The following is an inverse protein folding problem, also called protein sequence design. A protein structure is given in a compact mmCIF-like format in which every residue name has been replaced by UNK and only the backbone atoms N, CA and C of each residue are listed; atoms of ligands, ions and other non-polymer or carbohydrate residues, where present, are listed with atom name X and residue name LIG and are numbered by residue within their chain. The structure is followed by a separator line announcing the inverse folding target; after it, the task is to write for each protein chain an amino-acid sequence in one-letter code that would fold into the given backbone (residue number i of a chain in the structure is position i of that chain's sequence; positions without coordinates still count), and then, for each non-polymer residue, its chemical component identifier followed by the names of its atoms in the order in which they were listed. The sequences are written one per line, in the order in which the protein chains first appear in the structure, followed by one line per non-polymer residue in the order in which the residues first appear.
data_IF_296711435324
#
_entry.id   IF_296711435324
#
_cell.length_a   1.000
_cell.length_b   1.000
_cell.length_c   1.000
_cell.angle_alpha   90.00
_cell.angle_beta   90.00
_cell.angle_gamma   90.00
#
_symmetry.space_group_name_H-M   'P 1'
#
loop_
_entity.id
_entity.type
_entity.pdbx_description
1 polymer ?
#
# COMPACT_ATOMS: atom_id res chain seq x y z
N UNK A 1 -8.00 6.67 25.40
CA UNK A 1 -6.99 7.15 24.42
C UNK A 1 -7.81 8.17 22.98
N UNK A 2 -6.64 9.68 23.83
CA UNK A 2 -7.64 10.38 23.11
C UNK A 2 -6.88 10.60 21.51
N UNK A 3 -7.54 10.43 20.53
CA UNK A 3 -6.86 10.63 19.06
C UNK A 3 -5.66 11.58 18.48
N UNK A 4 -5.02 12.19 19.50
CA UNK A 4 -3.59 12.72 19.68
C UNK A 4 -2.24 12.52 19.20
N UNK A 5 -2.16 11.08 19.00
CA UNK A 5 -1.04 10.15 19.37
C UNK A 5 -0.89 9.79 17.25
N UNK A 6 -1.76 9.43 16.98
CA UNK A 6 -1.92 8.99 15.40
C UNK A 6 -1.17 9.89 14.34
N UNK A 7 -0.26 9.48 13.42
CA UNK A 7 -0.17 9.85 11.91
C UNK A 7 -0.49 8.75 10.73
N UNK A 8 -0.54 9.45 10.11
CA UNK A 8 -1.22 8.64 8.78
C UNK A 8 -0.02 8.21 7.54
N UNK A 9 0.35 6.89 7.70
CA UNK A 9 1.24 6.99 6.49
C UNK A 9 1.51 7.82 5.43
N UNK A 10 0.61 8.73 5.05
CA UNK A 10 0.77 10.03 4.32
C UNK A 10 1.36 11.13 4.77
N UNK A 11 0.92 11.49 6.18
CA UNK A 11 1.61 12.41 6.62
C UNK A 11 3.36 12.20 6.64
N UNK A 12 3.61 10.91 7.05
CA UNK A 12 4.96 10.44 7.50
C UNK A 12 5.90 10.42 6.27
N UNK A 13 5.08 10.35 5.23
CA UNK A 13 6.00 10.17 3.70
C UNK A 13 5.55 11.84 3.36
N UNK A 14 4.94 12.77 3.22
CA UNK A 14 4.72 14.20 3.12
C UNK A 14 6.01 15.06 4.09
N UNK A 15 6.04 14.59 5.06
CA UNK A 15 7.32 15.46 5.87
C UNK A 15 8.55 15.18 4.72
N UNK A 16 8.72 14.22 3.86
CA UNK A 16 10.32 14.19 3.10
C UNK A 16 10.56 14.86 2.36
N UNK A 17 9.38 15.87 1.86
CA UNK A 17 8.89 16.38 0.44
C UNK A 17 9.44 18.32 0.80
N UNK A 18 9.28 18.72 2.23
CA UNK A 18 9.73 20.31 2.17
C UNK A 18 9.99 20.49 3.61
N UNK A 19 10.68 21.46 3.56
CA UNK A 19 11.41 22.26 4.90
C UNK A 19 12.26 21.42 6.05
N UNK A 20 13.58 21.19 5.48
CA UNK A 20 14.61 20.57 6.20
C UNK A 20 14.98 22.34 7.24
N UNK A 21 13.88 22.09 8.15
CA UNK A 21 13.62 23.63 9.53
C UNK A 21 12.53 22.93 10.29
N UNK A 22 13.06 22.10 11.37
CA UNK A 22 12.44 21.92 13.00
C UNK A 22 11.11 21.20 13.15
N UNK A 23 10.96 20.31 12.71
CA UNK A 23 9.35 19.63 13.86
C UNK A 23 9.90 17.99 13.62
N UNK A 24 10.43 17.55 14.90
CA UNK A 24 10.63 15.93 15.18
C UNK A 24 10.53 15.07 13.64
N UNK A 25 11.36 14.83 12.85
CA UNK A 25 11.04 14.43 11.47
C UNK A 25 11.75 12.42 11.78
N UNK A 26 10.20 11.72 11.98
CA UNK A 26 10.04 10.47 11.80
C UNK A 26 10.67 9.87 10.81
N UNK A 27 12.28 9.47 11.05
CA UNK A 27 13.24 8.66 9.59
C UNK A 27 12.29 7.09 10.42
N UNK A 28 12.04 6.97 9.64
CA UNK A 28 11.51 5.28 10.08
C UNK A 28 12.63 4.42 9.19
N UNK A 29 13.28 3.89 10.84
CA UNK A 29 14.69 3.13 10.30
C UNK A 29 13.91 2.00 9.61
N UNK A 30 15.05 1.04 8.94
CA UNK A 30 14.84 -0.16 8.05
C UNK A 30 14.19 -1.05 8.91
N UNK A 31 14.24 -1.25 10.45
CA UNK A 31 13.70 -2.25 11.11
C UNK A 31 11.72 -2.05 11.02
N UNK A 32 12.09 -0.96 11.41
CA UNK A 32 10.57 -0.24 11.56
C UNK A 32 9.34 -0.37 10.12
N UNK A 33 10.48 -0.14 9.20
CA UNK A 33 9.87 0.05 7.65
C UNK A 33 8.87 -1.71 7.86
N UNK A 34 10.07 -2.38 8.06
CA UNK A 34 9.52 -4.32 7.48
C UNK A 34 8.69 -4.64 8.45
N UNK A 35 8.57 -3.98 9.83
CA UNK A 35 7.68 -4.50 10.65
C UNK A 35 6.18 -4.11 10.08
N UNK A 36 6.29 -2.58 9.18
CA UNK A 36 4.76 -2.09 8.94
C UNK A 36 5.01 -2.80 8.03
N UNK A 37 5.54 -2.96 6.95
CA UNK A 37 5.00 -3.71 6.05
C UNK A 37 4.15 -5.52 6.14
N UNK A 38 4.92 -5.87 6.97
CA UNK A 38 4.40 -7.28 7.71
C UNK A 38 2.85 -6.84 8.60
N UNK A 39 3.09 -5.93 9.20
CA UNK A 39 1.46 -5.63 9.62
C UNK A 39 0.22 -5.14 8.87
N UNK A 40 0.78 -4.65 7.80
CA UNK A 40 -0.05 -3.97 6.50
C UNK A 40 -0.43 -5.50 5.85
N UNK A 41 0.48 -6.33 5.51
CA UNK A 41 0.23 -7.62 4.51
C UNK A 41 -0.89 -8.55 5.98
N UNK A 42 -0.67 -8.34 7.04
CA UNK A 42 -1.59 -9.18 7.87
C UNK A 42 -2.87 -8.36 8.24
N UNK A 43 -2.54 -7.37 8.16
CA UNK A 43 -4.49 -6.76 8.15
C UNK A 43 -5.00 -6.85 6.79
N UNK A 44 -4.26 -6.88 5.47
CA UNK A 44 -5.47 -7.39 4.81
C UNK A 44 -6.02 -8.97 4.65
N UNK A 45 -5.15 -9.65 5.21
CA UNK A 45 -5.37 -11.06 5.49
C UNK A 45 -6.72 -11.14 6.85
N UNK A 46 -6.36 -10.01 7.40
CA UNK A 46 -7.36 -10.69 9.35
C UNK A 46 -8.62 -9.69 8.97
N UNK A 47 -8.80 -8.58 7.61
CA UNK A 47 -9.92 -7.44 7.58
C UNK A 47 -10.54 -7.80 6.48
N UNK A 48 -9.68 -8.91 5.91
CA UNK A 48 -11.26 -8.99 4.55
C UNK A 48 -12.32 -8.88 4.72
N UNK A 49 -12.85 -9.78 5.79
CA UNK A 49 -14.52 -10.17 6.12
C UNK A 49 -14.97 -8.85 7.03
N UNK A 50 -14.18 -7.58 7.04
CA UNK A 50 -14.96 -6.49 7.77
C UNK A 50 -15.03 -5.35 6.44
N UNK A 51 -16.15 -4.62 6.76
CA UNK A 51 -16.75 -3.37 5.92
C UNK A 51 -15.66 -2.52 5.85
N UNK A 52 -14.58 -2.68 6.20
CA UNK A 52 -13.30 -1.89 6.85
C UNK A 52 -12.37 -1.87 5.65
N UNK A 53 -12.29 -2.25 5.00
CA UNK A 53 -11.26 -3.06 3.89
C UNK A 53 -12.52 -2.53 2.34
N UNK A 54 -12.86 -1.54 2.62
CA UNK A 54 -13.45 -0.91 0.66
C UNK A 54 -12.58 -1.84 0.08
N UNK A 55 -13.11 -1.81 -1.46
CA UNK A 55 -11.87 -1.76 -2.65
C UNK A 55 -11.13 -0.78 -2.73
N UNK A 56 -11.29 0.04 -2.21
CA UNK A 56 -10.39 1.70 -2.31
C UNK A 56 -9.11 2.00 -1.12
N UNK A 57 -8.71 1.59 -0.53
CA UNK A 57 -8.09 1.98 0.90
C UNK A 57 -6.47 2.28 0.20
N UNK A 58 -5.98 3.48 0.92
CA UNK A 58 -5.05 4.08 0.60
C UNK A 58 -4.27 4.47 1.71
N UNK A 59 -2.77 4.85 1.56
CA UNK A 59 -2.06 5.51 2.28
C UNK A 59 -2.49 6.46 3.75
N UNK A 60 -3.76 6.91 3.09
CA UNK A 60 -4.45 7.75 3.99
C UNK A 60 -5.53 6.67 5.11
N UNK A 61 -5.61 5.94 4.80
CA UNK A 61 -6.36 5.00 5.52
C UNK A 61 -5.44 4.34 6.77
N UNK A 62 -4.64 4.27 6.64
CA UNK A 62 -3.00 3.51 7.21
C UNK A 62 -2.42 4.63 8.46
N UNK A 63 -2.96 4.51 9.59
CA UNK A 63 -2.81 5.31 10.85
C UNK A 63 -1.63 4.32 11.22
N UNK A 64 -0.75 5.12 12.70
CA UNK A 64 0.28 4.36 12.74
C UNK A 64 0.16 5.30 14.58
N UNK A 65 0.16 4.97 15.37
CA UNK A 65 -0.36 4.85 16.99
C UNK A 65 1.59 4.85 17.06
N UNK A 66 1.86 5.66 18.00
CA UNK A 66 3.48 5.07 18.33
C UNK A 66 3.13 5.32 19.75
N UNK A 67 3.29 3.84 20.00
CA UNK A 67 3.31 3.29 21.44
C UNK A 67 4.60 4.04 22.57
N UNK A 68 4.30 4.81 22.81
CA UNK A 68 5.55 5.04 24.35
C UNK A 68 5.58 4.23 24.98
N UNK A 69 6.53 3.02 24.71
CA UNK A 69 6.74 2.23 26.27
C UNK A 69 8.26 2.23 25.99
N UNK A 70 8.65 2.74 27.52
CA UNK A 70 9.66 2.98 28.34
C UNK A 70 11.28 1.97 27.96
N UNK A 71 10.84 1.41 27.06
CA UNK A 71 11.85 0.28 26.82
C UNK A 71 12.16 -0.15 25.22
N UNK A 72 11.06 0.60 24.49
CA UNK A 72 11.64 0.88 22.63
C UNK A 72 10.09 1.32 22.41
N UNK A 73 10.08 2.72 21.56
CA UNK A 73 9.21 3.32 20.80
C UNK A 73 8.68 1.84 19.74
N UNK A 74 7.08 1.01 19.76
CA UNK A 74 7.08 0.21 18.99
C UNK A 74 5.64 0.97 18.31
N UNK A 75 5.86 0.74 16.84
CA UNK A 75 5.27 1.29 16.02
C UNK A 75 3.39 0.72 15.51
N UNK A 76 2.32 0.76 16.48
CA UNK A 76 1.49 0.21 16.13
C UNK A 76 0.47 0.93 15.01
N UNK A 77 0.81 -0.55 14.03
CA UNK A 77 -0.01 0.34 12.97
C UNK A 77 -1.76 -0.09 12.74
N UNK A 78 -2.30 0.80 12.58
CA UNK A 78 -3.55 0.51 12.49
C UNK A 78 -4.66 1.55 10.94
N UNK A 79 -4.87 0.65 10.56
CA UNK A 79 -6.00 0.36 9.61
C UNK A 79 -7.35 1.31 10.36
N UNK A 80 -7.25 2.50 9.79
CA UNK A 80 -8.65 3.41 10.45
C UNK A 80 -9.53 4.14 8.75
N UNK A 81 -10.67 4.06 9.25
CA UNK A 81 -11.55 4.35 7.77
C UNK A 81 -12.04 5.40 8.59
N UNK A 82 -11.96 6.74 7.67
CA UNK A 82 -13.00 8.19 8.08
C UNK A 82 -14.13 7.36 7.20
N UNK A 83 -15.46 7.55 7.69
CA UNK A 83 -16.89 7.41 7.37
C UNK A 83 -16.95 8.84 6.94
N UNK A 84 -16.38 9.17 5.67
CA UNK A 84 -17.42 9.99 4.74
C UNK A 84 -19.26 9.75 4.73
N UNK A 85 -19.99 10.81 5.14
CA UNK A 85 -20.99 10.35 4.57
C UNK A 85 -20.95 9.91 3.27
N UNK A 86 -22.23 9.03 2.41
CA UNK A 86 -22.15 8.69 1.29
C UNK A 86 -22.55 10.10 0.41
N UNK A 87 -21.59 10.34 -0.43
CA UNK A 87 -21.74 11.45 -1.75
C UNK A 87 -22.49 10.63 -2.43
N UNK A 88 -23.99 10.86 -2.10
CA UNK A 88 -24.61 10.66 -3.62
C UNK A 88 -24.26 10.42 -5.27
N UNK A 89 -24.16 9.30 -5.02
CA UNK A 89 -23.49 9.39 -6.65
C UNK A 89 -24.50 9.39 -7.73
N UNK A 90 -24.18 11.07 -8.38
CA UNK A 90 -25.27 11.44 -9.58
C UNK A 90 -25.27 10.02 -10.58
N UNK A 91 -26.39 9.20 -10.60
CA UNK A 91 -26.17 8.45 -11.83
C UNK A 91 -25.88 9.17 -13.11
N UNK A 92 -24.87 9.65 -13.58
CA UNK A 92 -24.86 9.69 -15.00
C UNK A 92 -24.78 7.87 -15.89
N UNK A 93 -25.48 8.19 -17.03
CA UNK A 93 -25.91 7.44 -18.07
C UNK A 93 -24.84 6.63 -18.75
N UNK A 94 -24.75 4.80 -18.72
CA UNK A 94 -24.13 4.47 -19.21
C UNK A 94 -24.21 4.93 -20.90
N UNK A 95 -23.31 5.95 -21.33
CA UNK A 95 -22.68 5.40 -22.63
C UNK A 95 -21.82 4.54 -22.93
N UNK A 96 -22.06 3.38 -23.76
CA UNK A 96 -21.55 2.30 -23.96
C UNK A 96 -20.73 2.74 -24.84
N UNK A 97 -18.97 2.96 -24.25
CA UNK A 97 -17.94 3.00 -24.85
C UNK A 97 -17.31 1.61 -25.17
N UNK A 98 -16.51 1.51 -26.21
CA UNK A 98 -16.05 -0.05 -26.60
C UNK A 98 -15.24 -0.55 -25.39
N UNK A 99 -15.42 -1.51 -24.56
CA UNK A 99 -14.10 -2.08 -23.41
C UNK A 99 -13.47 -2.48 -24.57
N UNK A 100 -12.39 -1.54 -24.47
CA UNK A 100 -10.42 -1.73 -24.51
C UNK A 100 -10.34 -2.34 -23.23
N UNK A 101 -9.90 -3.29 -23.53
CA UNK A 101 -9.64 -4.06 -22.20
C UNK A 101 -8.46 -3.80 -21.37
N UNK A 102 -9.22 -3.06 -20.77
CA UNK A 102 -8.14 -2.18 -19.52
C UNK A 102 -7.35 -3.53 -18.58
N UNK A 103 -6.37 -2.98 -18.18
CA UNK A 103 -5.62 -3.53 -17.20
C UNK A 103 -6.54 -3.85 -16.14
N UNK A 104 -7.47 -4.49 -15.84
CA UNK A 104 -8.67 -4.87 -14.99
C UNK A 104 -7.16 -4.93 -13.18
N UNK A 105 -7.18 -4.48 -12.62
CA UNK A 105 -6.34 -4.72 -11.41
C UNK A 105 -7.52 -5.87 -10.76
N UNK A 106 -6.70 -6.90 -10.63
CA UNK A 106 -7.56 -8.18 -10.60
C UNK A 106 -8.50 -8.15 -8.85
N UNK A 107 -7.21 -7.77 -8.09
CA UNK A 107 -8.03 -7.47 -6.82
C UNK A 107 -7.47 -6.24 -5.98
N UNK A 108 -8.27 -4.94 -6.39
CA UNK A 108 -8.25 -3.69 -5.49
C UNK A 108 -7.38 -3.51 -4.33
N UNK A 109 -7.54 -4.00 -2.91
CA UNK A 109 -6.88 -4.33 -1.97
C UNK A 109 -5.64 -4.67 -1.99
N UNK A 110 -5.34 -6.09 -2.77
CA UNK A 110 -3.79 -6.45 -3.07
C UNK A 110 -3.19 -5.55 -3.71
N UNK A 111 -3.36 -5.00 -4.87
CA UNK A 111 -2.81 -3.69 -5.73
C UNK A 111 -2.62 -2.29 -4.45
N UNK A 112 -3.69 -1.73 -3.58
CA UNK A 112 -3.47 -0.94 -2.91
C UNK A 112 -2.05 -1.29 -1.64
N UNK A 113 -1.95 -2.76 -1.56
CA UNK A 113 -1.09 -3.03 -0.52
C UNK A 113 0.51 -3.15 -1.30
N UNK A 114 0.61 -3.21 -2.82
CA UNK A 114 1.30 -3.50 -3.11
C UNK A 114 2.06 -1.77 -3.36
N UNK A 115 0.94 -1.08 -3.74
CA UNK A 115 1.48 0.46 -3.86
C UNK A 115 2.20 1.23 -2.39
N UNK A 116 0.89 0.60 -0.93
CA UNK A 116 1.77 1.21 -0.17
C UNK A 116 3.38 0.33 0.57
N UNK A 117 3.74 -0.86 0.08
CA UNK A 117 5.13 -1.43 0.22
C UNK A 117 5.81 -1.00 -0.64
N UNK A 118 5.70 -0.19 -2.04
CA UNK A 118 6.48 0.58 -2.94
C UNK A 118 6.78 1.89 -2.01
N UNK A 119 5.45 2.56 -1.50
CA UNK A 119 5.73 4.09 -0.57
C UNK A 119 6.48 3.87 0.56
N UNK A 120 6.73 2.99 1.22
CA UNK A 120 7.37 2.73 2.42
C UNK A 120 8.62 1.99 2.00
N UNK A 121 9.12 1.90 1.07
CA UNK A 121 10.22 0.84 0.39
C UNK A 121 10.95 2.56 0.43
N UNK A 122 10.58 3.56 -0.48
CA UNK A 122 10.62 4.63 -1.21
C UNK A 122 10.85 6.15 -0.10
N UNK A 123 9.78 6.05 1.19
CA UNK A 123 9.90 7.21 1.87
C UNK A 123 9.05 8.50 1.23
N UNK A 124 8.28 8.15 -0.11
CA UNK A 124 7.87 9.09 -0.73
C UNK A 124 6.49 8.14 -1.93
N UNK A 125 5.22 9.35 -1.37
CA UNK A 125 3.78 8.87 -2.45
C UNK A 125 3.90 8.18 -4.07
N UNK A 126 3.28 7.31 -4.48
CA UNK A 126 3.53 6.86 -5.49
C UNK A 126 3.06 7.82 -6.34
N UNK A 127 2.31 9.00 -6.12
CA UNK A 127 2.51 10.23 -6.96
C UNK A 127 3.48 11.20 -7.20
N UNK A 128 4.32 11.22 -6.31
CA UNK A 128 5.58 11.96 -6.37
C UNK A 128 6.58 11.37 -7.77
N UNK A 129 6.38 9.89 -8.31
CA UNK A 129 7.09 9.31 -9.65
C UNK A 129 6.19 9.08 -10.70
N UNK A 130 5.14 10.36 -10.47
CA UNK A 130 4.88 10.27 -11.81
C UNK A 130 5.46 11.14 -12.60
N UNK A 131 5.08 10.87 -13.98
CA UNK A 131 6.15 11.40 -15.19
C UNK A 131 5.09 12.09 -16.11
N UNK A 132 5.36 13.30 -17.14
CA UNK A 132 5.09 13.69 -18.20
C UNK A 132 3.77 12.84 -18.95
N UNK A 133 4.77 11.98 -19.22
CA UNK A 133 3.71 10.92 -20.36
C UNK A 133 3.18 9.66 -19.85
N UNK A 134 2.80 9.75 -17.99
CA UNK A 134 2.09 8.39 -17.03
C UNK A 134 0.41 8.92 -17.39
N UNK A 135 0.11 10.24 -17.91
CA UNK A 135 -1.43 10.62 -17.20
C UNK A 135 -2.14 10.76 -19.21
N UNK A 136 -3.08 10.29 -18.89
CA UNK A 136 -3.95 10.03 -20.59
C UNK A 136 -4.15 11.64 -20.94
N UNK A 137 -5.32 11.32 -21.96
CA UNK A 137 -5.07 13.27 -23.06
C UNK A 137 -5.94 13.93 -22.29
N UNK A 138 -6.64 13.32 -21.06
CA UNK A 138 -7.56 14.34 -19.85
C UNK A 138 -7.03 14.43 -19.06
N UNK A 139 -5.67 14.21 -18.88
CA UNK A 139 -4.71 14.94 -17.79
C UNK A 139 -5.30 14.01 -16.17
N UNK A 140 -6.54 13.13 -16.21
CA UNK A 140 -6.68 12.41 -15.06
C UNK A 140 -5.62 11.56 -14.99
N UNK A 141 -5.51 10.97 -13.87
CA UNK A 141 -4.86 9.80 -12.36
C UNK A 141 -6.21 8.97 -12.64
N UNK A 142 -5.60 7.93 -12.80
CA UNK A 142 -6.32 6.63 -13.19
C UNK A 142 -5.63 5.73 -11.90
N UNK A 143 -6.66 4.19 -11.76
CA UNK A 143 -6.05 3.12 -11.44
C UNK A 143 -4.99 2.39 -12.35
N UNK A 144 -5.21 2.77 -13.45
CA UNK A 144 -3.96 2.23 -14.71
C UNK A 144 -2.85 3.43 -14.73
N UNK A 145 -3.23 4.80 -14.62
CA UNK A 145 -1.71 5.04 -14.35
C UNK A 145 -1.24 4.97 -13.18
N UNK A 146 -1.72 4.55 -12.28
CA UNK A 146 -1.04 3.65 -10.68
C UNK A 146 -0.31 2.66 -11.12
N UNK A 147 -1.17 1.79 -11.72
CA UNK A 147 -0.61 0.36 -12.47
C UNK A 147 0.64 0.82 -13.07
N UNK A 148 0.68 1.66 -13.70
CA UNK A 148 1.95 2.23 -14.86
C UNK A 148 2.82 2.44 -14.17
N UNK A 149 2.95 3.69 -13.49
CA UNK A 149 3.72 3.75 -12.23
C UNK A 149 4.00 3.08 -11.36
N UNK A 150 3.31 2.40 -11.04
CA UNK A 150 3.71 1.23 -9.81
C UNK A 150 5.09 -0.08 -10.26
N UNK A 151 4.78 0.09 -11.39
CA UNK A 151 5.37 -0.83 -12.50
C UNK A 151 6.86 -0.62 -12.77
N UNK A 152 6.77 0.70 -13.19
CA UNK A 152 7.62 1.18 -13.76
C UNK A 152 8.73 1.75 -11.97
N UNK A 153 8.15 2.32 -11.29
CA UNK A 153 9.08 2.46 -10.30
C UNK A 153 9.52 0.93 -9.29
N UNK A 154 8.65 -0.22 -9.70
CA UNK A 154 9.00 -1.24 -8.89
C UNK A 154 10.28 -2.02 -9.82
N UNK A 155 10.65 -1.59 -11.12
CA UNK A 155 11.52 -2.45 -12.02
C UNK A 155 12.99 -1.12 -11.56
N UNK A 156 12.52 -0.23 -11.32
CA UNK A 156 13.45 1.11 -11.53
C UNK A 156 14.13 1.49 -10.37
N UNK A 157 13.52 1.05 -8.95
CA UNK A 157 13.77 1.75 -7.86
C UNK A 157 13.97 0.01 -6.90
N UNK A 158 12.67 -0.56 -6.59
CA UNK A 158 12.23 -1.19 -5.59
C UNK A 158 13.50 -2.85 -5.71
N UNK A 159 13.24 -2.93 -7.12
CA UNK A 159 14.70 -4.11 -7.39
C UNK A 159 16.04 -3.59 -6.69
N UNK A 160 16.31 -2.54 -6.75
CA UNK A 160 17.97 -1.86 -6.98
C UNK A 160 17.97 -2.07 -5.36
N UNK A 161 17.07 -1.12 -4.94
CA UNK A 161 17.25 -0.66 -2.93
C UNK A 161 16.65 -1.76 -2.35
N UNK A 162 15.79 -2.85 -2.45
CA UNK A 162 15.40 -4.07 -1.56
C UNK A 162 15.35 -5.11 -1.92
N UNK A 163 15.83 -5.36 -3.02
CA UNK A 163 16.78 -6.81 -3.79
C UNK A 163 15.96 -7.69 -3.73
N UNK A 164 15.59 -9.04 -4.21
CA UNK A 164 14.74 -9.76 -5.39
C UNK A 164 13.99 -10.12 -4.06
N UNK A 165 13.99 -10.09 -2.74
CA UNK A 165 12.67 -11.21 -1.94
C UNK A 165 11.51 -10.11 -2.21
N UNK A 166 12.12 -8.88 -2.00
CA UNK A 166 10.98 -7.89 -1.67
C UNK A 166 9.97 -7.17 -2.80
N UNK A 167 10.86 -7.21 -3.99
CA UNK A 167 10.63 -6.58 -5.37
C UNK A 167 9.87 -7.83 -5.68
N UNK A 168 9.86 -9.29 -5.20
CA UNK A 168 9.29 -10.19 -6.01
C UNK A 168 7.51 -9.93 -5.15
N UNK A 169 7.77 -9.99 -4.14
CA UNK A 169 6.17 -9.10 -2.71
C UNK A 169 5.28 -8.28 -3.83
N UNK A 170 6.40 -7.24 -3.94
CA UNK A 170 5.49 -5.88 -4.84
C UNK A 170 4.87 -6.30 -5.99
N UNK A 171 5.81 -7.20 -6.69
CA UNK A 171 5.05 -7.48 -7.77
C UNK A 171 4.12 -8.57 -8.02
N UNK A 172 3.86 -9.25 -6.79
CA UNK A 172 2.73 -10.54 -6.81
C UNK A 172 1.88 -9.47 -6.47
N UNK A 173 1.56 -8.56 -5.42
CA UNK A 173 0.74 -7.71 -4.85
C UNK A 173 0.60 -6.88 -6.25
N UNK A 174 1.43 -5.60 -7.05
CA UNK A 174 0.89 -4.50 -7.78
C UNK A 174 0.15 -6.14 -9.21
N UNK A 175 0.80 -6.63 -9.08
CA UNK A 175 -0.01 -7.21 -10.60
C UNK A 175 -0.67 -8.74 -10.16
N UNK A 176 -1.35 -8.95 -9.06
CA UNK A 176 -2.06 -9.83 -8.17
C UNK A 176 -1.62 -11.62 -9.10
N UNK A 177 -0.24 -11.37 -9.05
CA UNK A 177 0.56 -12.43 -9.56
C UNK A 177 0.87 -13.81 -8.24
N UNK A 178 -0.76 -14.36 -8.18
CA UNK A 178 -0.73 -14.97 -7.21
C UNK A 178 -1.27 -16.86 -7.90
N UNK A 179 -1.02 -16.83 -8.99
CA UNK A 179 -1.00 -18.01 -9.88
C UNK A 179 -2.89 -18.81 -9.75
N UNK A 180 -3.59 -18.19 -8.96
CA UNK A 180 -5.30 -18.49 -9.02
C UNK A 180 -5.71 -17.63 -10.13
N UNK A 181 -6.82 -18.44 -10.00
CA UNK A 181 -8.03 -17.89 -10.97
C UNK A 181 -9.22 -17.10 -10.60
N UNK A 182 -9.11 -17.45 -9.44
CA UNK A 182 -10.11 -16.98 -8.26
C UNK A 182 -8.66 -15.53 -7.40
N UNK A 183 -9.25 -14.88 -7.94
CA UNK A 183 -8.18 -13.76 -6.88
C UNK A 183 -8.62 -12.98 -5.24
N UNK A 184 -10.14 -13.89 -5.14
CA UNK A 184 -11.09 -13.39 -4.06
C UNK A 184 -10.17 -13.31 -2.56
N UNK A 185 -9.98 -12.72 -1.58
CA UNK A 185 -9.66 -12.58 -0.14
C UNK A 185 -10.57 -13.62 0.39
N UNK A 186 -11.75 -13.51 0.09
CA UNK A 186 -12.94 -14.99 0.69
C UNK A 186 -12.35 -16.30 0.02
N UNK A 187 -11.83 -16.50 -0.44
CA UNK A 187 -11.19 -18.12 -1.40
C UNK A 187 -10.34 -18.16 -0.63
N UNK A 188 -9.96 -19.14 0.53
CA UNK A 188 -9.18 -19.90 1.23
C UNK A 188 -8.02 -20.18 0.79
N UNK A 189 -7.95 -20.83 -0.66
CA UNK A 189 -6.76 -20.94 -1.19
C UNK A 189 -5.76 -19.58 -1.63
N UNK A 190 -6.56 -18.43 -2.27
CA UNK A 190 -5.85 -17.53 -2.49
C UNK A 190 -5.40 -16.77 -0.88
N UNK A 191 -6.11 -16.87 0.08
CA UNK A 191 -5.57 -16.18 0.86
C UNK A 191 -4.05 -16.89 1.73
N UNK A 192 -4.08 -18.60 1.25
CA UNK A 192 -2.77 -19.10 1.77
C UNK A 192 -1.88 -18.76 0.72
N UNK A 193 -2.16 -19.19 -0.35
CA UNK A 193 -1.30 -18.12 -1.35
C UNK A 193 -0.89 -16.43 -1.29
N UNK A 194 -1.72 -15.99 -0.60
CA UNK A 194 -1.03 -14.26 -0.53
C UNK A 194 -0.09 -14.57 0.73
N UNK A 195 -1.21 -15.56 1.90
CA UNK A 195 0.01 -15.68 3.39
C UNK A 195 1.16 -16.40 2.69
N UNK A 196 1.55 -16.96 2.10
CA UNK A 196 2.67 -17.87 1.29
C UNK A 196 3.55 -17.15 0.75
N UNK A 197 3.37 -16.07 0.37
CA UNK A 197 3.98 -15.34 -1.30
C UNK A 197 3.80 -14.07 -0.84
N UNK A 198 3.53 -13.64 0.01
CA UNK A 198 3.85 -11.79 0.28
C UNK A 198 4.02 -12.10 1.88
N UNK A 199 3.05 -12.46 2.95
CA UNK A 199 3.61 -12.50 4.31
C UNK A 199 4.79 -12.85 4.94
N UNK A 200 4.67 -13.96 4.60
CA UNK A 200 5.68 -14.88 4.76
C UNK A 200 7.24 -14.17 3.95
N UNK A 201 7.18 -13.98 2.77
CA UNK A 201 8.67 -13.39 2.73
C UNK A 201 8.82 -11.90 3.18
N UNK A 202 8.11 -11.14 3.10
CA UNK A 202 8.17 -10.04 4.25
C UNK A 202 8.45 -9.92 5.92
N UNK A 203 7.95 -11.07 6.48
CA UNK A 203 8.51 -11.93 7.65
C UNK A 203 9.74 -12.27 7.78
N UNK A 204 10.39 -13.24 6.81
CA UNK A 204 11.76 -13.76 6.40
C UNK A 204 12.68 -12.62 6.54
N UNK A 205 12.33 -11.87 5.49
CA UNK A 205 13.18 -10.58 5.32
C UNK A 205 13.38 -9.68 6.81
N UNK A 206 12.09 -9.10 7.42
CA UNK A 206 12.15 -8.93 8.70
C UNK A 206 13.41 -9.51 9.97
N UNK A 207 13.10 -10.86 9.99
CA UNK A 207 13.81 -11.94 10.75
C UNK A 207 15.42 -11.67 10.22
N UNK A 208 15.81 -11.77 9.19
CA UNK A 208 16.80 -11.92 8.83
C UNK A 208 17.72 -10.53 9.02
N UNK A 209 16.70 -9.59 9.24
CA UNK A 209 17.38 -7.98 9.65
C UNK A 209 17.72 -7.70 11.48
N UNK A 210 16.70 -8.89 12.20
CA UNK A 210 16.76 -9.06 13.41
C UNK A 210 18.09 -9.77 13.71
N UNK A 211 18.71 -10.38 13.64
CA UNK A 211 19.60 -11.37 13.37
C UNK A 211 21.38 -10.72 13.18
#
# INVERSE_FOLDING_TARGET
MTGEDMVSLAEILGGYGQNAQSTNEVELGLREKYELAVVLAMSVLQLHTTPWVDECWSNKDLYFAQKRSESSPALCACIQKSYDPPKVRAMSNPELTPVMSRPSVRNETIFALGVCLIELSLGQTLASFQEEGDLGPDGKRTILTDWMIANRVLKERIVVSEGDRYSRTVHRCINCAFELLDPSLESADFRQAFFDNAVMPLKDILVDFVK
#
